data_IF_589206244950
#
_entry.id   IF_589206244950
#
_cell.length_a   1.000
_cell.length_b   1.000
_cell.length_c   1.000
_cell.angle_alpha   90.00
_cell.angle_beta   90.00
_cell.angle_gamma   90.00
#
_symmetry.space_group_name_H-M   'P 1'
#
loop_
_entity.id
_entity.type
_entity.pdbx_description
1 polymer ?
#
# COMPACT_ATOMS: atom_id res chain seq x y z
N UNK A 1 -11.90 -26.18 19.56
CA UNK A 1 -10.41 -24.97 18.92
C UNK A 1 -9.96 -24.15 19.58
N UNK A 2 -10.47 -23.80 20.86
CA UNK A 2 -10.36 -22.81 21.39
C UNK A 2 -9.22 -23.10 22.39
N UNK A 3 -8.87 -24.15 22.81
CA UNK A 3 -8.31 -25.22 23.48
C UNK A 3 -6.76 -25.27 22.58
N UNK A 4 -6.68 -25.40 21.55
CA UNK A 4 -5.37 -25.26 20.79
C UNK A 4 -5.00 -24.40 20.54
N UNK A 5 -5.71 -23.39 20.24
CA UNK A 5 -5.25 -22.19 19.93
C UNK A 5 -4.79 -21.17 21.21
N UNK A 6 -5.18 -21.12 22.73
CA UNK A 6 -4.76 -20.98 23.92
C UNK A 6 -3.06 -21.57 23.71
N UNK A 7 -3.03 -22.83 23.37
CA UNK A 7 -1.92 -23.47 23.29
C UNK A 7 -1.25 -22.75 22.59
N UNK A 8 -1.25 -22.48 21.10
CA UNK A 8 -0.74 -21.43 20.16
C UNK A 8 0.20 -20.62 20.92
N UNK A 9 -0.72 -19.69 21.27
CA UNK A 9 -0.30 -18.07 21.60
C UNK A 9 0.46 -18.50 23.03
N UNK A 10 0.60 -19.54 23.58
CA UNK A 10 1.40 -19.76 24.95
C UNK A 10 2.49 -19.85 24.24
N UNK A 11 2.74 -20.84 23.53
CA UNK A 11 4.13 -21.36 22.68
C UNK A 11 4.65 -19.83 21.92
N UNK A 12 4.21 -19.27 21.45
CA UNK A 12 4.36 -18.00 20.97
C UNK A 12 4.79 -16.84 21.72
N UNK A 13 4.12 -16.73 22.78
CA UNK A 13 4.26 -16.13 23.98
C UNK A 13 5.96 -16.78 24.98
N UNK A 14 5.95 -17.57 25.06
CA UNK A 14 7.75 -18.13 25.33
C UNK A 14 8.55 -18.58 24.33
N UNK A 15 8.53 -17.98 23.03
CA UNK A 15 9.24 -17.61 22.20
C UNK A 15 9.69 -18.49 21.15
N UNK A 16 8.16 -19.28 20.51
CA UNK A 16 8.07 -19.53 19.54
C UNK A 16 7.99 -18.81 18.13
N UNK A 17 8.14 -18.57 17.00
CA UNK A 17 8.34 -17.55 15.88
C UNK A 17 6.45 -17.77 15.47
N UNK A 18 6.45 -19.08 15.45
CA UNK A 18 4.77 -19.52 14.59
C UNK A 18 4.56 -20.51 15.17
N UNK A 19 3.11 -20.76 15.55
CA UNK A 19 2.22 -21.82 15.28
C UNK A 19 1.24 -21.73 14.69
N UNK A 20 1.04 -23.34 14.00
CA UNK A 20 0.37 -23.66 12.98
C UNK A 20 -1.29 -24.70 13.56
N UNK A 21 -2.22 -23.93 13.09
CA UNK A 21 -3.18 -24.94 13.79
C UNK A 21 -3.72 -25.60 12.43
N UNK A 22 -3.93 -26.64 11.41
CA UNK A 22 -4.34 -27.45 10.22
C UNK A 22 -5.27 -28.41 10.39
N UNK A 23 -6.22 -28.21 9.81
CA UNK A 23 -7.63 -29.25 9.35
C UNK A 23 -6.86 -30.34 8.94
N UNK A 24 -7.42 -31.68 10.28
CA UNK A 24 -6.72 -32.82 10.29
C UNK A 24 -7.38 -33.46 9.21
N UNK A 25 -9.23 -32.99 8.71
CA UNK A 25 -9.30 -34.12 8.08
C UNK A 25 -9.26 -33.85 6.12
N UNK A 26 -7.87 -32.81 6.16
CA UNK A 26 -7.67 -32.34 4.51
C UNK A 26 -6.09 -33.11 4.23
N UNK A 27 -6.10 -33.97 3.17
CA UNK A 27 -5.22 -34.78 2.71
C UNK A 27 -3.82 -33.46 2.21
N UNK A 28 -2.39 -33.49 3.08
CA UNK A 28 -1.91 -32.92 2.48
C UNK A 28 -1.74 -31.20 3.17
N UNK A 29 -2.53 -31.11 4.20
CA UNK A 29 -2.53 -30.35 4.87
C UNK A 29 -1.07 -29.42 5.20
N UNK A 30 -0.41 -30.02 5.67
CA UNK A 30 0.88 -29.44 6.12
C UNK A 30 1.60 -29.11 4.51
N UNK A 31 1.71 -29.80 3.69
CA UNK A 31 2.30 -29.46 2.60
C UNK A 31 1.62 -28.07 2.20
N UNK A 32 0.22 -27.98 1.86
CA UNK A 32 -0.26 -26.88 1.48
C UNK A 32 -0.09 -25.45 2.56
N UNK A 33 0.00 -25.97 3.48
CA UNK A 33 0.62 -24.70 4.41
C UNK A 33 2.00 -24.34 4.78
N UNK A 34 2.70 -25.24 3.65
CA UNK A 34 4.11 -24.87 3.88
C UNK A 34 4.58 -24.16 2.11
N UNK A 35 3.72 -24.66 1.53
CA UNK A 35 4.15 -24.16 0.38
C UNK A 35 3.24 -23.48 -0.60
N UNK A 36 1.87 -23.10 0.08
CA UNK A 36 0.82 -21.94 -0.64
C UNK A 36 1.00 -20.87 0.57
N UNK A 37 0.89 -19.75 -0.37
CA UNK A 37 1.20 -18.52 0.66
C UNK A 37 0.00 -17.92 1.70
N UNK A 38 -0.87 -18.21 1.10
CA UNK A 38 -2.27 -17.84 2.30
C UNK A 38 -2.26 -19.64 3.04
N UNK A 39 -1.82 -20.49 3.23
CA UNK A 39 -1.83 -21.72 4.13
C UNK A 39 -3.14 -22.15 3.78
N UNK A 40 -3.99 -23.03 4.88
CA UNK A 40 -4.91 -23.68 4.69
C UNK A 40 -5.01 -23.58 6.11
N UNK A 41 -4.30 -23.21 7.33
CA UNK A 41 -4.55 -23.43 8.64
C UNK A 41 -4.71 -22.12 9.30
N UNK A 42 -4.63 -21.76 10.48
CA UNK A 42 -4.70 -20.98 11.67
C UNK A 42 -3.58 -20.46 11.85
N UNK A 43 -2.80 -19.74 11.65
CA UNK A 43 -1.18 -18.97 11.87
C UNK A 43 -1.45 -18.41 13.24
N UNK A 44 -0.52 -18.86 14.26
CA UNK A 44 -0.45 -17.91 15.63
C UNK A 44 0.98 -17.70 15.46
N UNK A 45 1.33 -15.88 16.18
CA UNK A 45 2.54 -15.01 16.10
C UNK A 45 2.38 -14.22 17.19
N UNK A 46 3.71 -14.27 17.80
CA UNK A 46 3.58 -13.36 18.96
C UNK A 46 3.87 -11.33 17.99
N UNK A 47 3.85 -11.51 16.73
CA UNK A 47 4.79 -10.14 16.07
C UNK A 47 3.48 -9.76 14.70
N UNK A 48 3.77 -8.84 14.51
CA UNK A 48 2.67 -8.19 13.74
C UNK A 48 3.13 -8.85 12.21
N UNK A 49 2.67 -9.05 11.50
CA UNK A 49 2.93 -9.77 10.48
C UNK A 49 2.73 -8.66 9.31
N UNK A 50 2.17 -7.30 9.34
CA UNK A 50 2.33 -6.46 8.42
C UNK A 50 3.19 -5.51 8.66
N UNK A 51 3.69 -5.12 8.01
CA UNK A 51 4.99 -4.24 8.03
C UNK A 51 4.45 -2.85 6.95
N UNK A 52 4.28 -2.09 7.85
CA UNK A 52 4.21 -0.54 7.22
C UNK A 52 5.87 -0.30 7.36
N UNK A 53 6.31 -0.07 5.67
CA UNK A 53 7.71 0.46 5.89
C UNK A 53 8.11 1.39 4.12
N UNK A 54 9.04 1.78 4.48
CA UNK A 54 9.69 2.28 3.00
C UNK A 54 10.11 1.13 2.22
N UNK A 55 9.94 1.66 0.85
CA UNK A 55 10.21 0.71 -0.22
C UNK A 55 11.91 0.46 -0.20
N UNK A 56 12.41 -0.74 -0.60
CA UNK A 56 14.05 -0.59 -1.67
C UNK A 56 13.54 -1.28 -2.36
N UNK A 57 15.04 -1.50 -3.09
CA UNK A 57 15.32 -2.13 -4.32
C UNK A 57 14.64 -3.02 -4.59
N UNK A 58 14.52 -3.92 -3.43
CA UNK A 58 13.78 -5.64 -3.90
C UNK A 58 12.93 -5.71 -3.54
N UNK A 59 12.13 -4.33 -3.32
CA UNK A 59 10.78 -4.48 -3.39
C UNK A 59 9.87 -4.34 -5.15
N UNK A 60 10.67 -3.60 -6.00
CA UNK A 60 10.45 -3.09 -7.24
C UNK A 60 9.60 -4.30 -7.81
N UNK A 61 10.06 -5.42 -8.19
CA UNK A 61 9.00 -6.74 -8.67
C UNK A 61 7.80 -6.74 -7.94
N UNK A 62 8.11 -6.83 -6.43
CA UNK A 62 6.61 -6.87 -5.75
C UNK A 62 5.85 -5.78 -6.21
N UNK A 63 5.82 -4.17 -5.78
CA UNK A 63 5.61 -3.25 -6.25
C UNK A 63 5.05 -3.62 -8.22
N UNK A 64 5.40 -3.97 -9.00
CA UNK A 64 5.07 -4.49 -10.10
C UNK A 64 3.92 -5.05 -10.44
N UNK A 65 4.32 -6.45 -9.27
CA UNK A 65 2.85 -7.21 -9.55
C UNK A 65 1.75 -6.79 -9.33
N UNK A 66 1.72 -6.12 -7.91
CA UNK A 66 0.84 -5.17 -7.23
C UNK A 66 -0.05 -3.95 -8.31
N UNK A 67 0.96 -3.56 -8.88
CA UNK A 67 0.15 -2.38 -10.17
C UNK A 67 -0.24 -2.75 -10.80
N UNK A 68 0.09 -3.56 -11.89
CA UNK A 68 -0.15 -4.57 -12.97
C UNK A 68 -1.60 -4.45 -13.39
N UNK A 69 -2.28 -4.93 -12.63
CA UNK A 69 -3.51 -5.03 -12.94
C UNK A 69 -4.36 -3.88 -12.90
N UNK A 70 -3.96 -3.06 -11.75
CA UNK A 70 -4.57 -1.44 -12.14
C UNK A 70 -3.91 -0.68 -13.51
N UNK A 71 -2.77 -1.00 -14.05
CA UNK A 71 -2.35 -0.33 -15.20
C UNK A 71 -3.58 -0.88 -16.37
N UNK A 72 -3.80 -2.40 -16.46
CA UNK A 72 -4.50 -3.04 -17.51
C UNK A 72 -5.40 -2.11 -17.34
N UNK A 73 -6.64 -2.31 -16.40
CA UNK A 73 -7.46 -1.46 -16.33
C UNK A 73 -7.79 -0.16 -16.52
N UNK A 74 -6.13 0.89 -16.34
CA UNK A 74 -6.61 2.07 -17.13
C UNK A 74 -6.85 2.72 -15.31
N UNK A 75 -6.90 2.05 -14.36
CA UNK A 75 -6.92 3.03 -12.81
C UNK A 75 -6.06 3.63 -12.71
N UNK A 76 -5.01 2.81 -12.95
CA UNK A 76 -3.44 3.68 -12.44
C UNK A 76 -2.62 3.61 -14.23
N UNK A 77 -1.65 4.86 -13.91
CA UNK A 77 -0.88 5.33 -14.76
C UNK A 77 0.57 4.44 -15.33
N UNK A 78 0.57 3.82 -16.12
CA UNK A 78 1.99 3.00 -17.04
C UNK A 78 2.73 3.42 -16.30
N UNK A 79 4.08 2.76 -15.14
CA UNK A 79 5.29 2.56 -15.10
C UNK A 79 6.32 1.91 -15.54
N UNK A 80 7.45 2.05 -15.93
CA UNK A 80 8.56 0.99 -16.24
C UNK A 80 9.08 0.58 -15.07
N UNK A 81 9.44 -0.54 -15.37
CA UNK A 81 10.57 -0.95 -14.41
C UNK A 81 11.78 -0.20 -13.37
N UNK A 82 12.07 0.64 -14.71
CA UNK A 82 13.61 1.49 -14.54
C UNK A 82 12.77 2.76 -13.73
N UNK A 83 11.57 3.64 -13.89
CA UNK A 83 11.03 4.69 -13.29
C UNK A 83 10.91 3.94 -11.58
N UNK A 84 10.53 2.94 -11.34
CA UNK A 84 10.07 2.54 -10.25
C UNK A 84 11.39 2.59 -9.44
N UNK A 85 12.47 1.77 -10.05
CA UNK A 85 13.46 1.66 -9.53
C UNK A 85 14.20 3.19 -8.99
N UNK A 86 14.20 4.15 -10.02
CA UNK A 86 14.62 5.16 -10.00
C UNK A 86 14.07 6.06 -8.70
N UNK A 87 12.56 5.82 -8.41
CA UNK A 87 12.10 6.70 -8.14
C UNK A 87 11.54 6.03 -6.11
N UNK A 88 12.32 4.78 -6.54
CA UNK A 88 11.86 3.78 -4.91
C UNK A 88 11.92 4.03 -3.71
N UNK A 89 12.69 5.55 -3.42
CA UNK A 89 12.64 6.00 -2.18
C UNK A 89 11.62 6.92 -1.71
N UNK A 90 10.90 6.99 -3.50
CA UNK A 90 9.34 7.83 -3.13
C UNK A 90 8.50 6.66 -2.27
N UNK A 91 8.34 5.61 -2.41
CA UNK A 91 7.42 4.40 -2.23
C UNK A 91 7.35 3.92 -0.77
N UNK A 92 6.07 4.22 0.03
CA UNK A 92 6.08 3.55 1.08
C UNK A 92 5.44 1.92 0.38
N UNK A 93 5.21 1.12 1.63
CA UNK A 93 4.59 -0.35 1.15
C UNK A 93 4.00 -1.19 2.47
N UNK A 94 2.75 -1.66 2.51
CA UNK A 94 2.59 -2.96 3.19
C UNK A 94 2.57 -3.98 2.70
N UNK A 95 3.61 -4.45 3.81
CA UNK A 95 4.22 -6.29 3.14
C UNK A 95 3.53 -7.25 4.16
N UNK A 96 3.43 -8.05 4.02
CA UNK A 96 2.58 -8.99 5.03
C UNK A 96 3.25 -10.37 4.65
N UNK A 97 4.34 -11.27 5.58
CA UNK A 97 5.39 -11.97 5.31
C UNK A 97 5.86 -12.47 3.66
N UNK A 98 6.55 -11.22 3.57
CA UNK A 98 7.24 -11.02 2.40
C UNK A 98 6.90 -11.11 0.88
N UNK A 99 5.15 -10.68 0.92
CA UNK A 99 4.33 -10.30 -0.18
C UNK A 99 3.47 -8.79 0.20
N UNK A 100 3.73 -7.75 -0.97
CA UNK A 100 2.85 -6.34 -0.77
C UNK A 100 1.58 -6.73 -1.35
N UNK A 101 1.00 -6.09 0.19
CA UNK A 101 -0.49 -5.81 -0.40
C UNK A 101 -0.71 -4.48 -1.52
N UNK A 102 0.36 -3.68 -0.43
CA UNK A 102 -0.33 -2.29 -0.83
C UNK A 102 0.90 -1.43 -0.94
N UNK A 103 0.43 -0.39 -2.00
CA UNK A 103 1.97 0.15 -1.65
C UNK A 103 1.13 2.38 -2.11
N UNK A 104 1.98 3.48 -1.87
CA UNK A 104 1.55 4.69 -2.20
C UNK A 104 3.16 5.42 -2.43
N UNK A 105 3.18 6.17 -3.50
CA UNK A 105 4.04 7.08 -3.31
C UNK A 105 3.98 8.44 -3.21
N UNK A 106 4.97 9.27 -2.32
CA UNK A 106 5.25 10.64 -2.13
C UNK A 106 6.17 11.23 -3.72
N UNK A 107 5.74 12.16 -3.97
CA UNK A 107 6.48 12.93 -4.76
C UNK A 107 6.46 14.60 -4.88
N UNK A 108 7.45 14.72 -3.92
CA UNK A 108 7.60 16.53 -3.10
C UNK A 108 7.42 17.35 -4.34
N UNK A 109 6.87 18.61 -3.89
CA UNK A 109 7.14 19.61 -4.85
C UNK A 109 7.57 20.89 -4.10
N UNK A 110 8.78 21.05 -3.24
CA UNK A 110 8.98 22.13 -2.29
C UNK A 110 8.91 23.40 -2.37
N UNK A 111 8.75 23.69 -3.55
CA UNK A 111 9.05 25.52 -4.18
C UNK A 111 7.08 25.52 -3.90
N UNK A 112 6.23 24.67 -4.34
CA UNK A 112 4.54 24.60 -3.85
C UNK A 112 4.68 24.44 -2.66
N UNK A 113 5.26 23.92 -1.76
CA UNK A 113 4.91 23.37 -0.56
C UNK A 113 3.92 22.55 -0.37
N UNK A 114 4.04 21.25 -1.93
CA UNK A 114 2.87 20.51 -2.18
C UNK A 114 3.73 18.99 -2.15
N UNK A 115 2.53 17.80 -2.39
CA UNK A 115 3.77 16.67 -2.56
C UNK A 115 2.17 16.14 -3.73
N UNK A 116 2.85 15.16 -4.23
CA UNK A 116 1.67 14.19 -5.34
C UNK A 116 1.89 12.81 -4.24
N UNK A 117 0.47 12.43 -3.83
CA UNK A 117 0.38 11.10 -3.58
C UNK A 117 -0.13 10.19 -4.67
N UNK A 118 0.84 9.44 -5.23
CA UNK A 118 0.90 8.88 -6.80
C UNK A 118 0.66 7.04 -6.58
N UNK A 119 0.50 6.29 -7.19
CA UNK A 119 0.28 5.14 -7.04
C UNK A 119 -0.43 3.76 -6.24
N UNK A 120 -1.17 4.82 -5.33
CA UNK A 120 -1.68 4.21 -4.34
C UNK A 120 -2.58 2.88 -5.06
N UNK A 121 -2.25 1.79 -4.25
CA UNK A 121 -3.00 0.68 -4.69
C UNK A 121 -3.14 -0.26 -3.38
N UNK A 122 -4.16 -0.67 -3.27
CA UNK A 122 -4.47 -2.01 -2.07
C UNK A 122 -4.81 -3.04 -2.99
N UNK A 123 -3.86 -4.53 -2.94
CA UNK A 123 -5.11 -6.02 -3.50
C UNK A 123 -5.93 -5.70 -3.12
N UNK A 124 -6.72 -6.71 -3.71
CA UNK A 124 -8.28 -6.90 -3.89
C UNK A 124 -8.35 -7.72 -2.58
N UNK A 125 -7.67 -8.79 -2.26
CA UNK A 125 -7.33 -9.48 -0.66
C UNK A 125 -7.30 -8.22 0.18
N UNK A 126 -7.06 -7.48 0.29
CA UNK A 126 -6.42 -6.86 1.91
C UNK A 126 -7.19 -5.48 1.49
N UNK A 127 -8.16 -5.01 0.65
CA UNK A 127 -9.16 -4.20 0.63
C UNK A 127 -10.21 -4.16 1.72
N UNK A 128 -10.61 -2.90 2.34
CA UNK A 128 -11.40 -3.30 3.47
C UNK A 128 -10.45 -3.37 4.98
N UNK A 129 -9.49 -4.17 4.81
CA UNK A 129 -8.57 -4.08 5.97
C UNK A 129 -7.91 -2.85 6.73
N UNK A 130 -7.89 -1.60 6.20
CA UNK A 130 -7.46 -0.09 6.72
C UNK A 130 -5.93 0.40 5.87
N UNK A 131 -5.68 -0.85 4.73
CA UNK A 131 -4.12 -0.64 4.65
C UNK A 131 -3.93 0.83 3.45
N UNK A 132 -5.29 1.43 2.72
CA UNK A 132 -4.87 2.74 2.55
C UNK A 132 -5.04 3.80 3.08
N UNK A 133 -5.51 3.72 4.86
CA UNK A 133 -5.29 4.56 5.72
C UNK A 133 -4.48 4.24 6.17
N UNK A 134 -3.52 3.46 6.76
CA UNK A 134 -1.74 3.44 7.15
C UNK A 134 -1.00 4.08 5.89
N UNK A 135 -1.01 3.78 4.65
CA UNK A 135 -0.58 4.46 3.84
C UNK A 135 -0.54 5.83 3.18
N UNK A 136 -1.80 6.39 3.39
CA UNK A 136 -2.16 7.53 3.78
C UNK A 136 -1.54 8.22 4.45
N UNK A 137 -1.40 7.74 6.10
CA UNK A 137 -1.13 8.35 7.62
C UNK A 137 0.35 8.41 7.41
N UNK A 138 0.39 7.49 6.55
CA UNK A 138 2.73 7.26 6.43
C UNK A 138 3.01 8.23 5.64
N UNK A 139 2.31 8.76 4.21
CA UNK A 139 2.74 9.87 3.34
C UNK A 139 2.52 10.83 3.71
N UNK A 140 1.42 11.15 4.48
CA UNK A 140 1.05 12.86 5.57
C UNK A 140 2.14 12.83 6.46
N UNK A 141 2.61 11.85 6.84
CA UNK A 141 3.65 12.30 8.19
C UNK A 141 5.20 12.49 7.21
N UNK A 142 5.47 11.43 6.01
CA UNK A 142 6.49 12.04 5.29
C UNK A 142 6.37 13.00 4.79
N UNK A 143 5.20 13.95 4.35
CA UNK A 143 5.28 15.17 3.83
C UNK A 143 5.55 16.25 4.87
N UNK A 144 4.72 15.78 6.11
CA UNK A 144 5.25 17.32 7.12
C UNK A 144 6.72 16.96 7.55
N UNK A 145 7.34 15.90 7.76
CA UNK A 145 8.65 15.66 8.00
C UNK A 145 9.58 16.47 7.05
N UNK A 146 9.13 16.45 5.57
CA UNK A 146 9.75 17.15 4.39
C UNK A 146 9.43 18.54 4.02
N UNK A 147 8.54 19.06 5.29
CA UNK A 147 8.30 20.54 5.53
C UNK A 147 6.63 20.90 4.40
N UNK A 148 5.97 19.86 3.94
CA UNK A 148 5.43 20.08 3.18
C UNK A 148 3.92 20.53 3.66
N UNK A 149 3.06 21.51 3.24
CA UNK A 149 1.82 22.06 3.94
C UNK A 149 0.95 21.32 2.81
N UNK A 150 0.73 20.46 1.97
CA UNK A 150 -0.25 19.80 1.56
C UNK A 150 -0.02 18.88 0.83
N UNK A 151 -0.67 17.86 0.37
CA UNK A 151 -0.62 16.62 -0.25
C UNK A 151 -2.00 16.76 -1.76
N UNK A 152 -1.50 16.61 -2.61
CA UNK A 152 -2.84 16.02 -3.74
C UNK A 152 -3.08 15.00 -4.23
N UNK A 153 -3.87 14.58 -5.04
CA UNK A 153 -4.01 13.04 -5.56
C UNK A 153 -4.45 13.19 -7.19
N UNK A 154 -3.98 12.70 -8.17
CA UNK A 154 -5.11 12.28 -9.25
C UNK A 154 -5.66 11.25 -9.50
N UNK A 155 -7.18 11.42 -9.60
CA UNK A 155 -7.72 9.94 -9.27
C UNK A 155 -9.14 9.88 -11.00
N UNK A 156 -9.17 8.89 -11.09
CA UNK A 156 -10.45 8.68 -11.92
C UNK A 156 -11.29 8.18 -11.00
N UNK A 157 -11.06 6.82 -10.01
CA UNK A 157 -12.64 6.35 -9.68
C UNK A 157 -12.12 6.48 -8.28
N UNK A 158 -11.17 7.08 -7.70
CA UNK A 158 -11.32 6.92 -5.37
C UNK A 158 -12.01 8.10 -5.11
N UNK A 159 -12.38 9.01 -5.84
CA UNK A 159 -12.47 10.54 -5.49
C UNK A 159 -13.12 10.16 -4.19
N UNK A 160 -14.57 9.63 -3.92
CA UNK A 160 -15.19 9.52 -2.59
C UNK A 160 -14.15 9.11 -1.57
N UNK A 161 -13.34 8.24 -1.75
CA UNK A 161 -12.68 7.65 -0.45
C UNK A 161 -11.47 8.60 -0.39
N UNK A 162 -11.06 9.19 -0.96
CA UNK A 162 -10.04 10.65 -0.49
C UNK A 162 -10.92 11.87 0.00
N UNK A 163 -12.04 11.75 -0.35
CA UNK A 163 -12.93 12.88 0.27
C UNK A 163 -13.39 12.83 1.43
N UNK A 164 -13.58 11.38 2.33
CA UNK A 164 -13.99 11.04 3.36
C UNK A 164 -12.83 11.19 3.97
N UNK A 165 -11.39 11.49 3.82
CA UNK A 165 -10.40 11.60 4.53
C UNK A 165 -9.58 13.26 4.14
N UNK A 166 -11.13 13.87 4.16
CA UNK A 166 -10.32 14.92 4.17
C UNK A 166 -9.65 15.79 2.79
N UNK A 167 -9.54 14.88 1.85
CA UNK A 167 -9.31 15.94 0.42
C UNK A 167 -10.70 16.67 -0.29
N UNK A 168 -10.32 17.42 -0.64
CA UNK A 168 -11.36 18.37 -1.62
C UNK A 168 -11.15 18.61 -2.72
N UNK A 169 -11.93 19.16 -3.83
CA UNK A 169 -11.62 18.84 -5.21
C UNK A 169 -11.35 19.86 -5.27
N UNK A 170 -10.31 20.97 -6.13
CA UNK A 170 -9.97 21.44 -7.28
C UNK A 170 -9.41 21.68 -8.60
N UNK A 171 -9.34 22.49 -9.44
CA UNK A 171 -9.55 22.32 -10.54
C UNK A 171 -7.78 22.31 -11.02
N UNK A 172 -7.81 21.84 -12.11
CA UNK A 172 -6.55 21.42 -12.13
C UNK A 172 -5.20 22.29 -12.65
N UNK A 173 -5.74 23.75 -12.64
CA UNK A 173 -4.73 24.84 -12.65
C UNK A 173 -4.12 25.36 -10.91
N UNK A 174 -4.60 24.73 -9.86
CA UNK A 174 -4.14 24.44 -9.00
C UNK A 174 -3.10 23.34 -8.84
N UNK A 175 -2.43 22.55 -9.44
CA UNK A 175 -1.38 21.67 -9.62
C UNK A 175 -0.07 22.94 -9.97
N UNK A 176 1.29 22.53 -9.04
CA UNK A 176 2.34 22.67 -9.57
C UNK A 176 2.82 22.92 -10.43
N UNK A 177 3.45 24.00 -11.14
CA UNK A 177 4.06 24.51 -12.70
C UNK A 177 4.36 22.89 -13.55
N UNK A 178 5.27 22.61 -12.71
CA UNK A 178 6.26 21.20 -12.76
C UNK A 178 5.02 20.03 -12.95
N UNK A 179 3.80 20.03 -12.29
CA UNK A 179 3.22 19.08 -12.65
C UNK A 179 1.98 19.22 -13.76
N UNK A 180 1.50 20.49 -13.51
CA UNK A 180 0.77 20.60 -14.30
C UNK A 180 1.36 20.34 -16.46
N UNK A 181 2.49 20.84 -16.73
CA UNK A 181 3.24 20.28 -17.64
C UNK A 181 3.06 19.14 -17.97
N UNK A 182 2.99 18.39 -17.42
CA UNK A 182 2.81 16.51 -16.95
C UNK A 182 1.21 15.88 -17.18
N UNK A 183 0.22 16.68 -16.87
CA UNK A 183 -0.96 16.47 -16.97
C UNK A 183 -1.97 16.08 -18.39
N UNK A 184 -2.44 15.01 -17.76
CA UNK A 184 -2.94 13.91 -19.28
C UNK A 184 -4.36 14.42 -18.84
N UNK A 185 -4.73 15.57 -20.03
CA UNK A 185 -5.91 16.09 -20.42
C UNK A 185 -6.86 15.02 -21.05
N UNK A 186 -6.60 13.78 -21.76
CA UNK A 186 -7.72 12.89 -22.31
C UNK A 186 -7.55 12.08 -21.12
N UNK A 187 -6.91 11.43 -19.95
CA UNK A 187 -7.59 10.73 -18.91
C UNK A 187 -8.53 11.62 -18.18
N UNK A 188 -9.10 12.93 -18.01
CA UNK A 188 -9.69 13.60 -16.73
C UNK A 188 -9.90 13.07 -15.36
N UNK A 189 -8.24 12.77 -15.22
CA UNK A 189 -8.20 13.11 -13.78
C UNK A 189 -8.93 13.65 -13.12
N UNK A 190 -9.33 13.27 -11.86
CA UNK A 190 -9.89 14.82 -10.96
C UNK A 190 -8.73 14.73 -9.59
N UNK A 191 -8.26 16.44 -9.58
CA UNK A 191 -7.36 16.31 -8.51
C UNK A 191 -8.22 16.82 -7.06
N UNK A 192 -7.63 16.12 -6.31
CA UNK A 192 -8.20 16.49 -4.96
C UNK A 192 -6.76 16.53 -4.14
N UNK A 193 -7.14 17.34 -3.09
CA UNK A 193 -6.32 18.32 -2.08
C UNK A 193 -6.60 17.98 -0.57
N UNK A 194 -5.62 18.06 -0.16
CA UNK A 194 -5.70 17.89 1.62
C UNK A 194 -4.67 18.78 1.99
N UNK A 195 -5.22 19.75 2.82
CA UNK A 195 -3.72 20.76 3.65
C UNK A 195 -3.38 19.63 4.84
N UNK A 196 -2.27 19.91 5.57
CA UNK A 196 -1.52 18.84 6.63
C UNK A 196 -1.28 19.15 7.91
#
# INVERSE_FOLDING_TARGET
TGYYLSRCITACEHGVERSHILPFAVDGALLLEIYVHDGIGTMVVDEKLESLREATADDVAGILRLIEPFEQDGTLVKRSRTEIERDIGNYSIVEHDGVIFACAALYPYPEAKTGEMAAVTVSPQSQGQGDGDKLLRRIEQRAREIGLGSIFVLTTRAMHWFIKRGFRQVPPDWLPEARIRKYNWDRKSQVLVKQL
#
